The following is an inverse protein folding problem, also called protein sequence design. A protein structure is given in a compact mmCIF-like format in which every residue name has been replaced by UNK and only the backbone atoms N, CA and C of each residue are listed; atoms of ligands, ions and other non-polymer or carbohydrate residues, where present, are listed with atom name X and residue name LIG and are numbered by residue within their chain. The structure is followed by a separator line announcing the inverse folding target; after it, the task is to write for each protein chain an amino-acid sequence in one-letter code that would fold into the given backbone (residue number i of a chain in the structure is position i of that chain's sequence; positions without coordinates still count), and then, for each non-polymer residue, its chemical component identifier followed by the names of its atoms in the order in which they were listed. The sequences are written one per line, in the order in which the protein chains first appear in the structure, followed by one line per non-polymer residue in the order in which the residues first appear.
data_IF_416630986344
#
_entry.id   IF_416630986344
#
_cell.length_a   1.000
_cell.length_b   1.000
_cell.length_c   1.000
_cell.angle_alpha   90.00
_cell.angle_beta   90.00
_cell.angle_gamma   90.00
#
_symmetry.space_group_name_H-M   'P 1'
#
loop_
_entity.id
_entity.type
_entity.pdbx_description
1 polymer ?
#
# COMPACT_ATOMS: atom_id res chain seq x y z
N UNK A 1 -18.69 12.43 -17.42
CA UNK A 1 -17.39 11.81 -16.43
C UNK A 1 -16.12 12.45 -15.24
N UNK A 2 -16.56 13.80 -15.55
CA UNK A 2 -15.32 14.43 -14.58
C UNK A 2 -15.75 14.87 -13.50
N UNK A 3 -16.91 14.48 -12.46
CA UNK A 3 -17.04 14.98 -11.24
C UNK A 3 -16.27 14.66 -10.12
N UNK A 4 -15.37 13.02 -10.19
CA UNK A 4 -14.36 12.64 -9.14
C UNK A 4 -13.25 13.29 -9.10
N UNK A 5 -12.71 14.28 -9.73
CA UNK A 5 -11.71 14.88 -9.81
C UNK A 5 -12.23 16.22 -8.83
N UNK A 6 -13.09 16.95 -8.74
CA UNK A 6 -13.63 17.97 -7.75
C UNK A 6 -13.84 17.19 -6.40
N UNK A 7 -14.28 15.96 -6.21
CA UNK A 7 -14.71 15.30 -4.89
C UNK A 7 -13.29 15.33 -3.84
N UNK A 8 -13.71 15.62 -2.61
CA UNK A 8 -13.10 15.02 -1.46
C UNK A 8 -12.48 13.78 -1.59
N UNK A 9 -11.59 13.35 -0.30
CA UNK A 9 -11.24 12.30 -0.44
C UNK A 9 -12.71 11.31 0.60
N UNK A 10 -13.41 12.33 1.71
CA UNK A 10 -14.21 11.23 1.87
C UNK A 10 -15.82 11.20 1.27
N UNK A 11 -15.98 11.99 -0.33
CA UNK A 11 -16.71 11.99 -0.83
C UNK A 11 -16.14 10.66 -1.56
N UNK A 12 -15.23 10.47 -2.42
CA UNK A 12 -14.44 9.12 -2.94
C UNK A 12 -14.42 7.97 -1.92
N UNK A 13 -14.38 7.99 -0.66
CA UNK A 13 -14.25 7.00 -0.08
C UNK A 13 -15.59 6.30 -0.13
N UNK A 14 -16.76 7.76 0.06
CA UNK A 14 -18.24 6.85 0.26
C UNK A 14 -18.64 6.04 -0.88
N UNK A 15 -18.10 6.52 -2.00
CA UNK A 15 -18.39 6.10 -3.40
C UNK A 15 -17.96 4.48 -3.51
N UNK A 16 -16.41 4.71 -2.82
CA UNK A 16 -15.83 3.72 -2.93
C UNK A 16 -16.40 2.27 -2.20
N UNK A 17 -17.16 2.53 -0.97
CA UNK A 17 -17.92 1.86 -0.31
C UNK A 17 -19.41 1.42 -1.06
N UNK A 18 -19.69 2.42 -1.87
CA UNK A 18 -20.86 1.48 -2.83
C UNK A 18 -20.49 0.93 -3.83
N UNK A 19 -19.20 0.80 -3.84
CA UNK A 19 -18.25 -0.34 -5.20
C UNK A 19 -18.43 0.46 -6.34
N UNK A 20 -18.54 1.74 -6.28
CA UNK A 20 -18.01 2.69 -7.21
C UNK A 20 -16.33 2.45 -7.69
N UNK A 21 -16.41 1.63 -8.69
CA UNK A 21 -15.03 2.00 -9.67
C UNK A 21 -14.04 2.60 -10.09
N UNK A 22 -14.99 4.12 -10.45
CA UNK A 22 -14.28 5.44 -11.04
C UNK A 22 -14.31 5.88 -9.90
N UNK A 23 -14.41 5.86 -8.41
CA UNK A 23 -13.97 6.77 -7.29
C UNK A 23 -12.53 5.87 -6.66
N UNK A 24 -12.63 4.65 -7.07
CA UNK A 24 -11.20 3.54 -6.68
C UNK A 24 -10.10 4.01 -7.33
N UNK A 25 -10.65 4.63 -8.69
CA UNK A 25 -9.49 4.76 -10.23
C UNK A 25 -9.25 6.26 -9.81
N UNK A 26 -10.02 7.45 -9.32
CA UNK A 26 -9.31 8.80 -8.98
C UNK A 26 -8.65 8.53 -7.65
N UNK A 27 -9.19 7.89 -6.61
CA UNK A 27 -8.04 7.20 -5.40
C UNK A 27 -6.43 6.96 -5.51
N UNK A 28 -6.80 5.82 -7.11
CA UNK A 28 -5.57 5.48 -7.12
C UNK A 28 -4.79 6.50 -8.03
N UNK A 29 -5.16 7.61 -9.03
CA UNK A 29 -4.59 8.66 -9.77
C UNK A 29 -3.98 9.32 -9.07
N UNK A 30 -4.71 9.84 -8.04
CA UNK A 30 -4.08 11.02 -6.94
C UNK A 30 -2.83 10.85 -6.00
N UNK A 31 -3.16 9.18 -5.48
CA UNK A 31 -2.29 9.22 -4.35
C UNK A 31 -1.12 7.99 -4.60
N UNK A 32 -1.07 7.19 -6.31
CA UNK A 32 -0.41 6.01 -6.68
C UNK A 32 1.18 6.70 -6.49
N UNK A 33 1.52 8.11 -7.08
CA UNK A 33 2.90 8.99 -7.04
C UNK A 33 3.48 9.27 -6.04
N UNK A 34 2.65 9.88 -5.32
CA UNK A 34 2.70 10.49 -4.18
C UNK A 34 3.02 9.23 -2.93
N UNK A 35 2.88 8.02 -3.12
CA UNK A 35 2.87 7.04 -2.27
C UNK A 35 3.91 6.39 -2.58
N UNK A 36 4.19 5.88 -4.04
CA UNK A 36 5.24 5.42 -4.35
C UNK A 36 6.88 6.31 -4.35
N UNK A 37 6.95 7.49 -4.25
CA UNK A 37 8.07 8.38 -3.49
C UNK A 37 7.90 8.34 -2.08
N UNK A 38 7.07 8.28 -1.40
CA UNK A 38 7.27 7.87 0.32
C UNK A 38 7.91 6.51 0.31
N UNK A 39 7.73 5.36 -0.37
CA UNK A 39 7.84 3.95 -0.26
C UNK A 39 9.70 3.92 -0.90
N UNK A 40 9.79 4.88 -2.05
CA UNK A 40 11.60 4.60 -2.47
C UNK A 40 12.45 5.36 -1.33
N UNK A 41 11.83 6.52 -1.17
CA UNK A 41 12.28 7.19 -0.35
C UNK A 41 13.24 6.23 1.37
N UNK A 42 12.12 5.38 1.53
CA UNK A 42 11.88 4.46 2.58
C UNK A 42 12.80 2.77 2.54
N UNK A 43 12.81 2.38 1.15
CA UNK A 43 12.92 1.28 0.67
C UNK A 43 14.30 1.17 0.07
N UNK A 44 14.59 2.23 -0.49
CA UNK A 44 15.26 2.54 -1.41
C UNK A 44 15.52 0.96 -2.59
N UNK A 45 14.80 0.60 -2.64
CA UNK A 45 14.25 -0.32 -3.37
C UNK A 45 12.41 -0.15 -4.65
N UNK A 46 13.31 0.23 -6.02
CA UNK A 46 11.73 0.59 -6.49
C UNK A 46 10.85 -0.84 -6.77
N UNK A 47 11.65 -1.95 -6.96
CA UNK A 47 10.61 -2.84 -7.01
C UNK A 47 9.75 -3.33 -6.15
N UNK A 48 10.19 -3.31 -4.67
CA UNK A 48 9.58 -3.42 -3.65
C UNK A 48 8.68 -2.60 -3.10
N UNK A 49 9.21 -1.03 -3.26
CA UNK A 49 8.35 0.27 -3.02
C UNK A 49 7.17 -0.08 -4.22
N UNK A 50 7.12 -0.23 -5.36
CA UNK A 50 5.74 -0.24 -6.37
C UNK A 50 5.13 -1.61 -5.91
N UNK A 51 5.44 -2.53 -5.66
CA UNK A 51 4.59 -3.82 -4.89
C UNK A 51 4.34 -3.50 -3.55
N UNK A 52 4.63 -2.90 -3.00
CA UNK A 52 4.05 -2.10 -1.92
C UNK A 52 3.19 -1.46 -1.96
N UNK A 53 3.10 -0.51 -2.75
CA UNK A 53 1.84 0.03 -3.74
C UNK A 53 0.72 -0.05 -3.92
N UNK A 54 1.43 -1.09 -4.90
CA UNK A 54 0.34 -2.43 -5.47
C UNK A 54 -0.59 -3.51 -4.47
N UNK A 55 0.23 -3.34 -3.72
CA UNK A 55 -0.74 -4.28 -2.32
C UNK A 55 -1.66 -3.48 -1.33
N UNK A 56 -1.01 -2.44 -1.02
CA UNK A 56 -2.03 -1.14 -0.54
C UNK A 56 -3.12 -1.00 -1.38
N UNK A 57 -3.20 -0.73 -2.26
CA UNK A 57 -4.38 -0.22 -3.28
C UNK A 57 -5.42 -1.62 -3.16
N UNK A 58 -4.46 -2.79 -3.45
CA UNK A 58 -5.53 -3.91 -3.51
C UNK A 58 -6.24 -4.15 -2.34
N UNK A 59 -5.60 -3.98 -1.43
CA UNK A 59 -6.21 -4.32 0.12
C UNK A 59 -7.34 -3.35 0.50
N UNK A 60 -7.19 -2.32 0.23
CA UNK A 60 -8.13 -0.72 -0.71
C UNK A 60 -9.42 -1.50 -1.06
N UNK A 61 -9.35 -2.18 -2.00
CA UNK A 61 -9.93 -2.58 -2.65
C UNK A 61 -11.31 -3.88 -2.27
N UNK A 62 -10.18 -4.65 -1.97
CA UNK A 62 -11.05 -5.94 -1.34
C UNK A 62 -11.56 -5.40 -0.17
N UNK A 63 -10.99 -4.41 0.60
CA UNK A 63 -11.68 -4.10 1.79
C UNK A 63 -12.64 -3.04 1.81
N UNK A 64 -12.84 -2.42 0.78
CA UNK A 64 -13.49 -1.21 0.26
C UNK A 64 -15.44 -1.36 0.90
N UNK A 65 -15.65 -2.18 1.39
CA UNK A 65 -16.98 -2.28 1.97
C UNK A 65 -16.82 -2.13 3.44
N UNK A 66 -15.52 -2.16 4.22
CA UNK A 66 -15.21 -2.71 5.43
C UNK A 66 -14.72 -1.12 5.96
N UNK A 67 -14.11 -0.10 4.99
CA UNK A 67 -13.02 0.57 5.62
C UNK A 67 -13.49 1.99 6.07
N UNK A 68 -13.63 2.38 7.24
CA UNK A 68 -13.89 3.77 7.74
C UNK A 68 -13.10 4.29 7.97
N UNK A 69 -12.96 5.77 7.13
CA UNK A 69 -12.19 6.93 7.02
C UNK A 69 -12.66 7.99 7.34
N UNK A 70 -11.79 8.86 8.06
CA UNK A 70 -12.51 10.24 8.05
C UNK A 70 -11.39 11.17 7.68
N UNK A 71 -11.41 12.22 6.88
CA UNK A 71 -10.48 13.39 6.80
C UNK A 71 -9.98 13.23 5.73
N UNK A 72 -8.76 13.07 5.24
CA UNK A 72 -7.05 13.29 4.45
C UNK A 72 -6.96 11.62 4.65
N UNK A 73 -6.84 11.44 3.01
CA UNK A 73 -6.53 9.63 3.24
C UNK A 73 -4.98 9.55 2.46
N UNK A 74 -4.23 10.75 2.44
CA UNK A 74 -2.65 10.50 2.42
C UNK A 74 -1.84 9.88 3.91
N UNK A 75 -2.38 10.37 4.88
CA UNK A 75 -1.98 10.43 6.22
C UNK A 75 -2.01 8.67 6.46
N UNK A 76 -3.23 8.05 5.92
CA UNK A 76 -3.65 6.37 6.54
C UNK A 76 -2.94 6.19 5.24
N UNK A 77 -2.68 6.53 4.10
CA UNK A 77 -1.93 5.85 3.28
C UNK A 77 -0.19 5.65 3.46
N UNK A 78 0.49 6.33 3.98
CA UNK A 78 1.48 7.32 4.81
C UNK A 78 1.88 6.04 5.45
N UNK A 79 1.05 5.56 6.49
CA UNK A 79 0.67 4.81 7.86
C UNK A 79 0.89 3.11 6.96
N UNK A 80 0.15 2.68 6.23
CA UNK A 80 -0.42 1.87 5.69
C UNK A 80 1.36 1.35 4.54
N UNK A 81 2.13 2.21 4.14
CA UNK A 81 3.51 2.35 3.59
C UNK A 81 4.32 2.05 4.23
N UNK A 82 4.49 2.84 5.61
CA UNK A 82 5.32 2.57 6.72
C UNK A 82 5.70 0.91 7.47
N UNK A 83 3.66 0.40 7.34
CA UNK A 83 3.34 -0.62 8.37
C UNK A 83 4.29 -1.88 7.37
N UNK A 84 3.47 -1.34 5.78
CA UNK A 84 4.40 -3.13 4.92
C UNK A 84 5.65 -3.10 4.70
N UNK A 85 6.21 -1.56 4.72
CA UNK A 85 7.58 -1.55 4.76
C UNK A 85 8.15 -2.65 5.75
N UNK A 86 7.77 -1.97 7.07
CA UNK A 86 8.46 -2.81 8.22
C UNK A 86 8.04 -4.58 8.77
N UNK A 87 7.02 -4.79 7.94
CA UNK A 87 7.04 -6.55 7.44
C UNK A 87 7.62 -6.70 6.10
N UNK A 88 8.28 -6.51 5.22
CA UNK A 88 8.84 -7.12 3.95
C UNK A 88 10.22 -6.52 4.95
N UNK A 89 11.02 -6.05 5.61
CA UNK A 89 12.11 -6.18 6.28
C UNK A 89 12.67 -7.02 7.06
N UNK A 90 11.20 -7.12 7.77
CA UNK A 90 10.81 -8.55 9.05
C UNK A 90 11.18 -9.56 8.03
N UNK A 91 10.65 -9.99 7.23
CA UNK A 91 10.04 -11.04 6.21
C UNK A 91 12.08 -11.63 5.64
N UNK A 92 12.21 -9.93 4.79
CA UNK A 92 13.51 -10.39 4.35
C UNK A 92 14.66 -11.07 5.44
N UNK A 93 14.86 -10.29 6.78
CA UNK A 93 15.84 -11.25 7.91
C UNK A 93 15.26 -12.28 7.85
N UNK A 94 14.29 -12.84 8.30
CA UNK A 94 13.54 -14.02 8.30
C UNK A 94 13.87 -15.28 7.63
N UNK A 95 13.84 -14.82 6.15
CA UNK A 95 13.95 -15.94 5.18
C UNK A 95 16.02 -15.55 5.25
N UNK A 96 16.77 -14.77 5.27
CA UNK A 96 17.66 -14.85 5.62
C UNK A 96 18.89 -15.53 6.64
N UNK A 97 17.88 -15.57 7.83
CA UNK A 97 18.58 -16.32 9.28
C UNK A 97 18.07 -17.65 8.87
N UNK A 98 17.06 -18.33 8.45
CA UNK A 98 17.04 -19.80 7.97
C UNK A 98 17.71 -19.91 6.78
N UNK A 99 17.81 -19.28 5.59
CA UNK A 99 19.09 -19.95 5.11
C UNK A 99 20.48 -19.86 5.41
N UNK A 100 21.07 -19.34 6.55
CA UNK A 100 22.28 -18.91 6.94
C UNK A 100 22.38 -20.33 7.78
N UNK A 101 21.03 -21.06 8.45
CA UNK A 101 21.01 -22.24 8.97
C UNK A 101 21.15 -23.50 8.30
N UNK A 102 20.52 -23.46 7.14
CA UNK A 102 20.68 -24.59 6.35
C UNK A 102 21.90 -24.42 5.53
N UNK A 103 22.59 -23.53 5.48
CA UNK A 103 24.07 -23.77 4.88
C UNK A 103 24.90 -24.14 5.76
N UNK A 104 25.22 -23.85 7.05
CA UNK A 104 25.68 -24.30 8.41
C UNK A 104 25.07 -26.03 8.72
N UNK A 105 24.26 -26.23 8.35
CA UNK A 105 23.55 -27.78 8.51
C UNK A 105 23.90 -28.96 7.73
N UNK A 106 24.39 -28.83 6.48
CA UNK A 106 24.54 -29.21 4.79
C UNK A 106 26.48 -29.76 5.02
N UNK A 107 27.64 -29.18 5.95
CA UNK A 107 28.47 -29.05 5.92
C UNK A 107 29.32 -29.93 7.08
N UNK A 108 28.47 -30.80 7.91
CA UNK A 108 28.67 -31.19 8.77
C UNK A 108 28.46 -32.99 8.74
#
# INVERSE_FOLDING_TARGET
MDSYKTYSDEQLIRLLKVNDEGAFTEIYLRYWKRLFVVGVNKIEDLQLAEEIVQDIFTDIWNRRFEIEFEGNLMPYLAAAMKYKVIDARLKKQRIKSKELKISHSDRN
#
